data_IF_182040831883
#
_entry.id   IF_182040831883
#
_cell.length_a   1.000
_cell.length_b   1.000
_cell.length_c   1.000
_cell.angle_alpha   90.00
_cell.angle_beta   90.00
_cell.angle_gamma   90.00
#
_symmetry.space_group_name_H-M   'P 1'
#
loop_
_entity.id
_entity.type
_entity.pdbx_description
1 polymer ?
#
# COMPACT_ATOMS: atom_id res chain seq x y z
N UNK A 1 -6.68 -4.24 -7.69
CA UNK A 1 -6.01 -3.69 -7.32
C UNK A 1 -6.36 -2.45 -6.27
N UNK A 2 -5.73 -2.35 -5.39
CA UNK A 2 -5.85 -0.85 -4.48
C UNK A 2 -4.28 -0.37 -4.16
N UNK A 3 -4.32 1.47 -4.71
CA UNK A 3 -3.26 2.58 -4.58
C UNK A 3 -4.07 3.08 -3.31
N UNK A 4 -2.72 2.97 -2.27
CA UNK A 4 -2.67 3.94 -1.71
C UNK A 4 -2.63 5.31 -1.74
N UNK A 5 -3.49 6.57 -1.92
CA UNK A 5 -3.12 7.61 -1.97
C UNK A 5 -3.73 9.02 -1.13
N UNK A 6 -4.26 8.63 0.16
CA UNK A 6 -4.85 9.29 1.03
C UNK A 6 -4.03 9.78 1.73
N UNK A 7 -2.68 9.82 1.68
CA UNK A 7 -1.88 10.61 2.74
C UNK A 7 -1.24 11.82 2.57
N UNK A 8 -1.29 12.55 3.61
CA UNK A 8 -0.68 13.80 3.54
C UNK A 8 0.58 14.58 3.24
N UNK A 9 1.59 13.41 2.59
CA UNK A 9 2.66 13.91 2.09
C UNK A 9 3.77 14.93 3.13
N UNK A 10 3.36 15.01 3.84
CA UNK A 10 4.15 16.07 4.97
C UNK A 10 5.41 15.99 4.87
N UNK A 11 5.90 14.89 4.66
CA UNK A 11 7.66 14.89 4.31
C UNK A 11 8.60 15.30 2.73
N UNK A 12 7.06 15.70 1.93
CA UNK A 12 7.36 16.07 0.50
C UNK A 12 7.28 17.70 0.77
N UNK A 13 6.86 18.33 1.61
CA UNK A 13 6.78 19.60 1.79
C UNK A 13 8.19 20.58 1.41
N UNK A 14 8.36 21.68 0.18
CA UNK A 14 6.72 22.39 -0.04
C UNK A 14 6.25 21.77 -1.18
N UNK A 15 6.76 20.78 -1.71
CA UNK A 15 6.04 20.03 -3.06
C UNK A 15 4.48 19.66 -2.80
N UNK A 16 4.14 19.17 -1.46
CA UNK A 16 2.83 18.98 -1.05
C UNK A 16 2.14 19.73 -0.29
N UNK A 17 2.32 21.22 -0.13
CA UNK A 17 1.55 21.95 0.13
C UNK A 17 -0.12 22.44 -0.61
N UNK A 18 0.78 21.99 -2.26
CA UNK A 18 -0.70 22.86 -3.15
C UNK A 18 -1.10 21.57 -3.90
N UNK A 19 -0.57 20.68 -3.64
CA UNK A 19 -0.77 18.99 -4.69
C UNK A 19 -0.48 18.02 -3.68
N UNK A 20 -1.62 16.70 -4.05
CA UNK A 20 -1.53 15.46 -3.88
C UNK A 20 0.09 14.97 -3.62
N UNK A 21 0.69 14.03 -2.73
CA UNK A 21 1.13 13.29 -3.14
C UNK A 21 1.33 12.82 -4.11
N UNK A 22 0.44 11.80 -4.49
CA UNK A 22 0.22 11.13 -5.83
C UNK A 22 0.65 11.96 -7.13
N UNK A 23 0.25 12.83 -6.76
CA UNK A 23 0.61 14.13 -8.40
C UNK A 23 1.57 14.70 -8.14
N UNK A 24 2.79 14.30 -7.44
CA UNK A 24 4.15 14.82 -7.13
C UNK A 24 4.74 14.21 -8.64
N UNK A 25 5.44 14.84 -9.71
CA UNK A 25 6.18 14.43 -10.52
C UNK A 25 7.57 13.12 -10.35
N UNK A 26 7.75 12.67 -10.96
CA UNK A 26 8.97 11.78 -10.85
C UNK A 26 9.28 11.49 -12.39
N UNK A 27 10.57 11.62 -12.99
CA UNK A 27 10.70 11.68 -14.18
C UNK A 27 9.94 12.05 -15.25
N UNK A 28 9.14 13.28 -15.00
CA UNK A 28 8.08 14.54 -16.10
C UNK A 28 6.80 13.25 -15.76
N UNK A 29 6.68 12.07 -14.81
CA UNK A 29 5.41 11.89 -14.80
C UNK A 29 4.73 11.92 -13.20
N UNK A 30 3.97 11.88 -12.94
CA UNK A 30 2.72 11.52 -11.46
C UNK A 30 3.28 10.84 -10.79
N UNK A 31 3.39 10.52 -9.58
CA UNK A 31 3.86 9.34 -8.87
C UNK A 31 2.31 8.40 -9.47
N UNK A 32 1.02 8.69 -9.41
CA UNK A 32 0.13 8.08 -9.71
C UNK A 32 0.12 7.51 -10.88
N UNK A 33 0.59 8.08 -11.77
CA UNK A 33 0.27 7.50 -13.12
C UNK A 33 1.90 6.36 -13.52
N UNK A 34 2.84 6.29 -12.59
CA UNK A 34 3.92 4.96 -12.72
C UNK A 34 3.14 3.76 -12.07
N UNK A 35 2.45 4.48 -10.67
CA UNK A 35 1.79 3.28 -10.63
C UNK A 35 0.41 2.50 -11.30
N UNK A 36 -0.32 3.28 -11.77
CA UNK A 36 -1.28 2.80 -12.90
C UNK A 36 -0.51 1.89 -13.50
N UNK A 37 0.10 2.52 -14.62
CA UNK A 37 0.94 1.58 -15.80
C UNK A 37 1.69 0.59 -15.36
N UNK A 38 2.00 0.15 -13.87
CA UNK A 38 2.91 -0.46 -13.19
C UNK A 38 1.76 -1.80 -13.16
N UNK A 39 0.78 -1.71 -12.60
CA UNK A 39 -0.05 -2.04 -11.80
C UNK A 39 -1.07 -2.79 -13.91
N UNK A 40 -1.29 -2.18 -14.91
CA UNK A 40 -1.90 -2.47 -16.02
C UNK A 40 -0.80 -3.03 -16.28
N UNK A 41 0.69 -3.28 -16.71
CA UNK A 41 1.15 -4.14 -17.17
C UNK A 41 1.31 -5.38 -16.73
N UNK A 42 1.23 -5.48 -15.16
CA UNK A 42 1.30 -6.87 -14.52
C UNK A 42 -0.38 -7.37 -15.13
N UNK A 43 -1.06 -6.88 -15.76
CA UNK A 43 -2.72 -7.21 -15.95
C UNK A 43 -3.75 -6.69 -15.38
N UNK A 44 -3.91 -6.45 -14.07
CA UNK A 44 -4.77 -5.51 -13.61
C UNK A 44 -5.49 -4.61 -14.15
N UNK A 45 -6.49 -4.22 -14.45
CA UNK A 45 -8.05 -3.42 -15.11
C UNK A 45 -8.19 -2.90 -13.48
N UNK A 46 -8.68 -3.27 -13.15
CA UNK A 46 -9.48 -2.86 -11.46
C UNK A 46 -9.46 -2.40 -10.46
N UNK A 47 -8.98 -1.04 -10.58
CA UNK A 47 -8.31 0.12 -9.19
C UNK A 47 -8.92 0.43 -8.08
N UNK A 48 -9.08 0.51 -7.21
CA UNK A 48 -9.38 1.46 -5.92
C UNK A 48 -8.26 2.08 -5.84
N UNK A 49 -8.78 3.41 -5.93
CA UNK A 49 -7.22 4.56 -5.02
C UNK A 49 -8.23 5.33 -3.95
N UNK A 50 -7.40 5.40 -2.74
CA UNK A 50 -8.21 6.26 -1.88
C UNK A 50 -7.86 7.17 -1.78
N UNK A 51 -8.42 8.39 -1.30
CA UNK A 51 -8.23 9.74 -1.91
C UNK A 51 -8.68 10.56 -0.41
N UNK A 52 -8.38 11.41 0.02
CA UNK A 52 -8.64 12.72 0.94
C UNK A 52 -8.50 13.57 1.44
N UNK A 53 -6.72 14.09 1.48
CA UNK A 53 -6.53 15.54 1.05
C UNK A 53 -6.34 15.57 -0.30
N UNK A 54 -6.57 17.21 -1.24
CA UNK A 54 -6.66 16.84 -2.28
C UNK A 54 -7.66 15.75 -3.36
N UNK A 55 -8.74 15.30 -2.74
CA UNK A 55 -9.36 14.38 -3.58
C UNK A 55 -9.52 14.63 -5.27
N UNK A 56 -10.38 15.90 -4.98
CA UNK A 56 -10.58 16.52 -6.16
C UNK A 56 -9.33 16.36 -7.46
N UNK A 57 -7.73 16.78 -6.57
CA UNK A 57 -6.93 16.95 -7.89
C UNK A 57 -6.96 15.90 -8.30
N UNK A 58 -7.08 14.42 -7.55
CA UNK A 58 -6.32 13.12 -8.00
C UNK A 58 -7.05 12.67 -8.92
N UNK A 59 -8.76 12.73 -8.45
CA UNK A 59 -9.93 12.72 -9.58
C UNK A 59 -9.99 13.41 -10.93
N UNK A 60 -9.71 14.47 -11.16
CA UNK A 60 -9.87 15.43 -11.95
C UNK A 60 -8.43 14.99 -12.77
N UNK A 61 -7.29 14.56 -12.67
CA UNK A 61 -6.61 14.19 -13.30
C UNK A 61 -6.55 12.89 -13.74
N UNK A 62 -7.01 11.90 -12.87
CA UNK A 62 -7.89 10.67 -13.97
C UNK A 62 -8.53 10.88 -14.79
N UNK A 63 -9.43 11.83 -14.32
CA UNK A 63 -10.58 11.93 -15.22
C UNK A 63 -9.81 12.77 -16.67
N UNK A 64 -8.79 13.32 -16.39
CA UNK A 64 -8.00 13.97 -17.83
C UNK A 64 -7.45 13.23 -18.39
N UNK A 65 -6.79 11.85 -17.88
CA UNK A 65 -5.63 11.05 -18.47
C UNK A 65 -6.49 9.73 -18.41
N UNK A 66 -7.19 9.20 -19.61
CA UNK A 66 -7.69 7.81 -19.29
C UNK A 66 -7.18 7.17 -19.59
N UNK A 67 -7.15 5.93 -18.96
CA UNK A 67 -6.23 4.81 -19.18
C UNK A 67 -7.38 3.60 -19.19
N UNK A 68 -6.91 2.70 -20.43
CA UNK A 68 -7.81 1.45 -20.52
C UNK A 68 -7.50 0.71 -18.86
N UNK A 69 -8.96 1.09 -17.74
CA UNK A 69 -8.83 0.51 -16.89
C UNK A 69 -9.95 1.25 -15.92
N UNK A 70 -10.43 0.13 -15.42
CA UNK A 70 -11.68 0.99 -14.47
C UNK A 70 -10.90 1.25 -13.05
N UNK A 71 -10.80 2.61 -12.99
CA UNK A 71 -10.97 3.09 -11.36
C UNK A 71 -11.90 3.59 -10.89
N UNK A 72 -12.07 2.91 -9.29
CA UNK A 72 -13.07 3.71 -8.60
C UNK A 72 -12.03 4.30 -7.49
N UNK A 73 -12.65 5.74 -6.38
CA UNK A 73 -12.31 5.72 -5.42
C UNK A 73 -12.94 5.60 -4.19
N UNK A 74 -12.58 5.43 -2.87
CA UNK A 74 -12.63 5.16 -2.07
C UNK A 74 -12.55 6.49 -0.91
N UNK A 75 -13.32 6.97 -0.70
CA UNK A 75 -13.39 8.67 -0.29
C UNK A 75 -13.04 8.70 1.12
N UNK A 76 -12.33 8.82 1.78
CA UNK A 76 -11.72 9.14 3.20
C UNK A 76 -11.49 10.24 3.38
N UNK A 77 -12.33 11.53 2.47
CA UNK A 77 -12.13 12.88 2.58
C UNK A 77 -12.81 13.25 4.21
N UNK A 78 -13.52 12.65 5.12
CA UNK A 78 -14.10 13.41 6.24
C UNK A 78 -13.32 12.67 7.17
N UNK A 79 -12.88 11.62 7.23
CA UNK A 79 -11.59 11.33 7.92
C UNK A 79 -10.57 10.60 7.22
N UNK A 80 -8.84 10.69 7.80
CA UNK A 80 -8.01 9.70 7.54
C UNK A 80 -7.66 8.52 7.84
N UNK A 81 -8.31 7.21 7.39
CA UNK A 81 -8.49 6.05 8.12
C UNK A 81 -7.34 5.29 8.02
N UNK A 82 -6.13 6.16 7.73
CA UNK A 82 -4.71 5.24 7.72
C UNK A 82 -5.02 3.62 7.19
N UNK A 83 -4.06 3.11 6.93
CA UNK A 83 -3.32 1.79 6.08
C UNK A 83 -4.56 0.62 6.44
N UNK A 84 -5.14 0.36 8.01
CA UNK A 84 -6.02 -0.76 8.19
C UNK A 84 -7.73 -0.43 7.82
N UNK A 85 -7.61 0.71 8.29
CA UNK A 85 -8.54 1.17 8.50
C UNK A 85 -9.48 1.79 6.68
N UNK A 86 -8.22 2.54 5.98
CA UNK A 86 -8.36 2.95 4.46
C UNK A 86 -8.91 1.03 3.64
N UNK A 87 -8.37 0.26 3.96
CA UNK A 87 -8.61 -1.21 3.39
C UNK A 87 -10.25 -1.78 3.58
N UNK A 88 -10.61 -1.80 4.94
CA UNK A 88 -11.73 -2.09 5.68
C UNK A 88 -12.69 -1.35 5.40
N UNK A 89 -12.74 0.62 4.54
CA UNK A 89 -13.49 1.30 4.10
C UNK A 89 -13.80 0.90 2.94
N UNK A 90 -12.63 0.25 1.93
CA UNK A 90 -12.50 0.36 0.55
C UNK A 90 -13.13 -1.50 0.58
N UNK A 91 -13.41 -2.08 1.26
CA UNK A 91 -14.01 -3.20 1.51
C UNK A 91 -14.67 -4.17 0.52
N UNK A 92 -16.29 -3.45 0.22
CA UNK A 92 -17.09 -3.39 -0.94
C UNK A 92 -16.50 -3.30 -2.12
N UNK A 93 -15.94 -2.48 -2.36
CA UNK A 93 -15.34 -2.26 -3.56
C UNK A 93 -14.16 -3.54 -4.16
N UNK A 94 -13.75 -4.16 -2.81
CA UNK A 94 -12.14 -5.30 -3.15
C UNK A 94 -12.79 -6.46 -2.87
N UNK A 95 -14.15 -7.11 -2.26
CA UNK A 95 -15.15 -8.06 -2.18
C UNK A 95 -14.93 -9.23 -3.77
N UNK A 96 -15.13 -8.69 -4.68
CA UNK A 96 -15.21 -9.03 -6.08
C UNK A 96 -14.03 -9.54 -6.42
N UNK A 97 -12.80 -9.55 -5.68
CA UNK A 97 -11.94 -9.78 -6.04
C UNK A 97 -11.26 -11.68 -5.21
N UNK A 98 -12.11 -12.18 -5.83
CA UNK A 98 -12.16 -13.35 -5.11
C UNK A 98 -10.95 -14.28 -4.77
N UNK A 99 -9.73 -14.38 -5.68
CA UNK A 99 -8.32 -15.04 -5.52
C UNK A 99 -7.53 -14.04 -4.35
N UNK A 100 -8.44 -12.68 -4.50
CA UNK A 100 -7.05 -11.83 -3.36
C UNK A 100 -7.14 -10.49 -4.33
N UNK A 101 -6.52 -9.44 -3.88
CA UNK A 101 -5.84 -8.33 -3.97
C UNK A 101 -4.78 -7.43 -3.90
N UNK A 102 -4.15 -7.01 -4.75
CA UNK A 102 -2.67 -6.26 -4.75
C UNK A 102 -3.05 -4.81 -4.18
N UNK A 103 -2.21 -4.34 -3.48
CA UNK A 103 -2.47 -3.10 -2.56
C UNK A 103 -0.88 -2.62 -2.65
N UNK A 104 -0.48 -1.46 -3.23
CA UNK A 104 0.59 -0.52 -3.24
C UNK A 104 0.76 0.40 -2.80
N UNK A 105 1.36 1.01 -2.43
CA UNK A 105 2.07 2.51 -1.72
C UNK A 105 1.87 3.40 -3.28
N UNK A 106 1.41 4.51 -3.31
CA UNK A 106 1.46 5.99 -4.68
C UNK A 106 3.00 6.08 -4.78
N UNK A 107 3.49 6.45 -3.57
CA UNK A 107 5.23 6.84 -3.33
C UNK A 107 6.27 5.98 -3.32
N UNK A 108 6.08 4.28 -3.65
CA UNK A 108 6.95 3.10 -4.33
C UNK A 108 7.03 3.36 -5.52
N UNK A 109 8.54 3.38 -6.14
CA UNK A 109 8.54 3.23 -7.34
C UNK A 109 9.69 1.81 -7.04
N UNK A 110 9.52 0.63 -7.46
CA UNK A 110 10.61 -0.27 -7.55
C UNK A 110 10.36 -1.37 -9.05
N UNK A 111 11.46 -2.32 -8.80
CA UNK A 111 11.23 -3.02 -10.24
C UNK A 111 11.15 -4.31 -9.97
N UNK A 112 10.02 -4.57 -9.04
CA UNK A 112 9.81 -6.09 -8.35
C UNK A 112 8.57 -6.03 -9.37
N UNK A 113 9.03 -7.49 -9.76
CA UNK A 113 7.63 -8.20 -10.69
C UNK A 113 6.70 -8.54 -10.01
N UNK A 114 5.75 -7.54 -10.24
CA UNK A 114 4.28 -7.93 -9.51
C UNK A 114 3.49 -9.38 -9.93
N UNK A 115 3.74 -9.91 -11.18
CA UNK A 115 3.17 -11.13 -11.49
C UNK A 115 3.67 -12.44 -10.48
N UNK A 116 5.05 -12.35 -10.41
CA UNK A 116 5.90 -12.86 -9.55
C UNK A 116 5.51 -13.11 -8.08
N UNK A 117 5.38 -11.81 -7.27
CA UNK A 117 4.95 -11.39 -5.99
C UNK A 117 3.47 -12.21 -5.74
N UNK A 118 2.65 -12.01 -7.04
CA UNK A 118 1.06 -12.12 -6.76
C UNK A 118 0.82 -13.84 -7.01
N UNK A 119 1.53 -14.50 -7.52
CA UNK A 119 1.93 -16.40 -7.94
C UNK A 119 2.25 -16.66 -6.14
N UNK A 120 3.54 -15.82 -5.55
CA UNK A 120 4.07 -16.31 -4.65
C UNK A 120 2.65 -15.77 -3.48
N UNK A 121 2.41 -14.89 -3.56
CA UNK A 121 1.73 -14.61 -2.27
C UNK A 121 -0.11 -15.04 -2.72
N UNK A 122 -0.89 -15.76 -3.36
CA UNK A 122 -2.13 -15.82 -3.58
C UNK A 122 -1.99 -17.56 -3.07
N UNK A 123 -0.83 -17.51 -2.69
CA UNK A 123 -0.83 -19.33 -1.24
C UNK A 123 -1.40 -18.66 0.15
N UNK A 124 -1.20 -17.63 0.40
CA UNK A 124 -1.51 -17.05 2.06
C UNK A 124 -2.66 -15.98 1.91
N UNK A 125 -2.95 -15.90 3.09
CA UNK A 125 -4.49 -14.70 3.23
C UNK A 125 -3.50 -13.23 2.98
N UNK A 126 -2.76 -13.24 3.73
CA UNK A 126 -1.79 -11.76 3.39
C UNK A 126 0.10 -12.05 3.32
N UNK A 127 0.23 -11.40 2.31
CA UNK A 127 1.42 -11.38 1.81
C UNK A 127 2.14 -10.35 1.94
N UNK A 128 3.59 -9.75 2.49
CA UNK A 128 3.80 -8.48 2.49
C UNK A 128 5.41 -8.08 1.61
N UNK A 129 5.42 -7.53 1.08
CA UNK A 129 6.93 -7.27 0.50
C UNK A 129 7.47 -6.49 1.34
N UNK A 130 9.10 -7.21 1.53
CA UNK A 130 9.86 -6.53 2.77
C UNK A 130 10.96 -6.67 2.08
N UNK A 131 12.15 -5.97 2.61
CA UNK A 131 13.20 -5.54 2.43
C UNK A 131 14.39 -5.77 3.44
N UNK A 132 15.74 -6.00 3.37
CA UNK A 132 16.47 -5.54 4.24
C UNK A 132 17.32 -4.30 4.23
N UNK A 133 16.61 -3.37 4.48
CA UNK A 133 16.83 -1.83 4.49
C UNK A 133 17.35 -1.60 5.19
N UNK A 134 17.81 -0.28 6.39
CA UNK A 134 17.96 0.22 7.33
C UNK A 134 16.76 1.56 7.36
N UNK A 135 15.71 1.15 8.51
CA UNK A 135 15.11 1.63 9.04
C UNK A 135 14.42 1.86 10.51
N UNK A 136 14.07 3.04 10.94
CA UNK A 136 13.49 3.00 12.36
C UNK A 136 12.39 2.56 12.48
N UNK A 137 11.75 1.44 11.89
CA UNK A 137 10.55 1.01 11.93
C UNK A 137 10.40 -0.61 11.20
N UNK A 138 10.36 -1.51 11.72
CA UNK A 138 10.55 -2.77 11.05
C UNK A 138 9.57 -3.77 11.31
N UNK A 139 8.96 -4.64 10.57
CA UNK A 139 8.10 -5.76 10.52
C UNK A 139 9.31 -6.76 11.55
N UNK A 140 8.61 -7.69 12.31
CA UNK A 140 9.20 -8.83 13.24
C UNK A 140 8.73 -10.03 12.52
N UNK A 141 9.22 -10.92 11.92
CA UNK A 141 9.26 -12.31 11.55
C UNK A 141 9.86 -13.87 12.28
N UNK A 142 8.87 -14.41 12.23
CA UNK A 142 9.48 -15.71 12.94
C UNK A 142 10.45 -16.30 12.32
N UNK A 143 11.05 -17.65 12.52
CA UNK A 143 11.59 -18.00 11.70
C UNK A 143 10.84 -18.87 10.31
N UNK A 144 9.53 -18.79 10.61
CA UNK A 144 9.04 -19.33 9.56
C UNK A 144 8.06 -18.39 8.64
N UNK A 145 8.85 -17.21 8.51
CA UNK A 145 8.42 -15.83 7.79
C UNK A 145 6.97 -15.16 8.10
N UNK A 146 6.67 -15.45 9.48
CA UNK A 146 5.52 -15.23 9.71
C UNK A 146 5.43 -13.80 10.60
N UNK A 147 4.40 -12.95 10.13
CA UNK A 147 4.54 -11.48 11.02
C UNK A 147 3.91 -11.33 11.86
N UNK A 148 4.74 -11.42 12.82
CA UNK A 148 4.53 -11.86 14.53
C UNK A 148 4.13 -10.63 15.29
N UNK A 149 4.75 -9.26 14.37
CA UNK A 149 4.87 -7.67 15.53
C UNK A 149 5.30 -6.53 14.84
N UNK A 150 6.05 -5.70 15.13
CA UNK A 150 6.25 -4.57 14.55
C UNK A 150 7.03 -4.08 16.18
N UNK A 151 8.38 -3.28 15.25
CA UNK A 151 9.22 -2.71 16.47
C UNK A 151 9.30 -0.91 15.94
N UNK A 152 9.38 -0.63 16.47
CA UNK A 152 10.55 1.01 16.71
C UNK A 152 11.68 0.65 16.82
N UNK A 153 12.96 0.65 16.60
CA UNK A 153 14.34 1.16 17.36
C UNK A 153 14.83 2.01 17.66
N UNK A 154 13.98 3.52 17.47
CA UNK A 154 14.57 4.33 18.24
C UNK A 154 13.87 4.70 19.51
N UNK A 155 12.38 4.60 19.58
CA UNK A 155 11.20 4.38 20.74
C UNK A 155 11.63 3.09 21.90
N UNK A 156 12.06 2.29 21.51
CA UNK A 156 12.01 0.93 21.72
C UNK A 156 10.64 0.63 21.89
N UNK A 157 9.73 0.92 21.22
CA UNK A 157 8.01 0.49 21.09
C UNK A 157 8.47 -0.83 20.06
N UNK A 158 7.41 -1.79 20.93
CA UNK A 158 7.12 -3.29 20.20
C UNK A 158 5.80 -3.30 20.30
N UNK A 159 5.05 -3.90 19.08
CA UNK A 159 3.46 -4.04 18.97
C UNK A 159 3.49 -5.52 18.27
N UNK A 160 2.58 -6.50 19.24
CA UNK A 160 2.59 -7.63 18.94
C UNK A 160 1.20 -8.64 19.43
N UNK A 161 0.64 -9.36 19.33
CA UNK A 161 -0.42 -10.45 19.32
C UNK A 161 -0.07 -11.28 20.39
N UNK A 162 0.82 -11.44 20.53
CA UNK A 162 1.74 -12.06 21.40
C UNK A 162 2.34 -11.72 22.49
N UNK A 163 1.75 -11.68 23.85
CA UNK A 163 2.62 -11.17 24.91
C UNK A 163 4.00 -11.60 25.26
N UNK A 164 4.53 -12.62 25.07
CA UNK A 164 6.08 -13.24 25.64
C UNK A 164 6.66 -12.81 24.13
N UNK A 165 6.67 -12.35 23.29
CA UNK A 165 7.61 -12.13 22.02
C UNK A 165 8.49 -11.87 21.89
N UNK A 166 9.75 -12.65 22.17
CA UNK A 166 11.34 -12.87 22.26
C UNK A 166 11.71 -12.44 20.73
N UNK A 167 11.85 -10.42 20.77
CA UNK A 167 12.21 -9.85 19.46
C UNK A 167 13.60 -10.46 19.05
N UNK A 168 14.83 -10.64 19.90
CA UNK A 168 15.84 -11.02 19.61
C UNK A 168 15.76 -12.35 18.42
N UNK A 169 15.09 -13.20 18.56
CA UNK A 169 14.31 -14.15 17.62
C UNK A 169 13.70 -14.17 16.55
N UNK A 170 13.37 -12.74 16.37
CA UNK A 170 13.10 -12.21 15.51
C UNK A 170 13.66 -11.66 14.03
N UNK A 171 13.42 -12.22 12.96
CA UNK A 171 13.69 -11.30 11.66
C UNK A 171 13.29 -9.93 11.33
N UNK A 172 14.26 -8.46 11.76
CA UNK A 172 14.03 -7.31 11.37
C UNK A 172 13.89 -6.87 9.73
N UNK A 173 12.74 -6.85 9.13
CA UNK A 173 12.77 -6.58 7.96
C UNK A 173 11.70 -5.20 8.01
N UNK A 174 12.42 -4.46 6.93
CA UNK A 174 11.43 -3.16 6.19
C UNK A 174 10.29 -3.18 5.37
N UNK A 175 8.78 -2.84 5.12
CA UNK A 175 7.80 -3.01 4.57
C UNK A 175 8.12 -1.98 3.72
N UNK A 176 8.28 -2.83 2.55
CA UNK A 176 8.61 -2.31 0.93
C UNK A 176 6.89 -1.66 0.04
N UNK A 177 5.91 -1.52 1.22
CA UNK A 177 5.06 -0.95 0.54
C UNK A 177 3.91 -1.57 -0.55
N UNK A 178 4.10 -2.88 -0.80
CA UNK A 178 3.05 -3.30 -1.54
C UNK A 178 2.84 -4.78 -0.44
N UNK A 179 1.40 -4.83 -0.35
CA UNK A 179 1.26 -6.39 0.16
C UNK A 179 -0.10 -7.15 -0.95
N UNK A 180 -0.35 -8.22 -0.63
CA UNK A 180 -1.41 -8.62 -1.16
C UNK A 180 -2.66 -9.46 0.12
N UNK A 181 -3.63 -9.16 -0.47
CA UNK A 181 -4.50 -9.52 0.73
C UNK A 181 -5.47 -10.39 0.20
N UNK A 182 -6.15 -11.19 0.48
CA UNK A 182 -7.28 -11.85 0.50
C UNK A 182 -8.82 -11.48 0.97
N UNK A 183 -9.90 -11.50 -0.04
CA UNK A 183 -10.80 -10.66 0.69
C UNK A 183 -11.54 -11.16 2.04
N UNK A 184 -11.24 -12.74 2.38
CA UNK A 184 -11.45 -13.58 3.58
C UNK A 184 -11.24 -12.52 5.03
N UNK A 185 -9.90 -11.78 4.83
CA UNK A 185 -9.68 -10.83 5.72
C UNK A 185 -10.48 -9.78 6.27
N UNK A 186 -12.37 -9.88 5.12
CA UNK A 186 -12.86 -8.47 5.74
C UNK A 186 -13.99 -9.45 6.68
N UNK A 187 -13.85 -10.27 7.10
CA UNK A 187 -14.90 -11.03 7.54
C UNK A 187 -14.35 -11.36 9.47
#
# INVERSE_FOLDING_TARGET
AMIFAAGLGTRLKPLTNSMPKALVPVDGKPLLQHQLEKIRSFGCRDVVINVHHFADMIEQWVKNNPMDMSIRFSDERAELLDTGGGIKHAASMLEGASDGFLIHNVDILSNVDLRQFVQAASLHDATLLVSERSTQRYLLFDEDLRLVGWTNVVTGQVRSPYPDLDVSKCSKLAFAGVHYMKPTLFG
#
